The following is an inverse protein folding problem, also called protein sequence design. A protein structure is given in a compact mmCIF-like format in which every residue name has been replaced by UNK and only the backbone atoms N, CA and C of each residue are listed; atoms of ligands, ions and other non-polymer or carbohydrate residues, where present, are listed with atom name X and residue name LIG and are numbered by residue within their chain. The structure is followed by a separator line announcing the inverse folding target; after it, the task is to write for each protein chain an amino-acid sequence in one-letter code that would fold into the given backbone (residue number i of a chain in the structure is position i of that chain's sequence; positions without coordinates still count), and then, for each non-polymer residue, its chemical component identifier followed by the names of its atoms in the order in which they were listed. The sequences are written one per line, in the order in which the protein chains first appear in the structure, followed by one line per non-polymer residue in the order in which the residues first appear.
data_IF_418628593002
#
_entry.id   IF_418628593002
#
_cell.length_a   1.000
_cell.length_b   1.000
_cell.length_c   1.000
_cell.angle_alpha   90.00
_cell.angle_beta   90.00
_cell.angle_gamma   90.00
#
_symmetry.space_group_name_H-M   'P 1'
#
loop_
_entity.id
_entity.type
_entity.pdbx_description
1 polymer ?
#
# COMPACT_ATOMS: atom_id res chain seq x y z
N UNK A 1 -42.60 12.56 23.14
CA UNK A 1 -41.21 11.94 21.96
C UNK A 1 -41.38 12.36 20.63
N UNK A 2 -42.21 12.88 19.83
CA UNK A 2 -41.97 13.01 18.87
C UNK A 2 -41.27 13.97 18.25
N UNK A 3 -41.01 15.66 19.23
CA UNK A 3 -40.45 16.50 19.24
C UNK A 3 -39.21 16.45 19.08
N UNK A 4 -38.57 15.03 20.30
CA UNK A 4 -37.71 15.31 20.31
C UNK A 4 -36.60 14.21 19.06
N UNK A 5 -37.85 13.86 18.79
CA UNK A 5 -37.39 12.81 17.52
C UNK A 5 -37.12 13.63 16.31
N UNK A 6 -38.28 14.76 16.35
CA UNK A 6 -37.94 16.08 15.34
C UNK A 6 -36.53 16.50 15.29
N UNK A 7 -36.62 17.24 16.76
CA UNK A 7 -35.15 17.91 16.97
C UNK A 7 -33.89 16.91 16.87
N UNK A 8 -33.79 15.85 16.66
CA UNK A 8 -32.72 14.95 16.38
C UNK A 8 -32.15 14.94 14.92
N UNK A 9 -33.54 14.81 14.39
CA UNK A 9 -33.52 14.84 13.02
C UNK A 9 -32.78 15.89 11.68
N UNK A 10 -33.29 17.14 12.89
CA UNK A 10 -32.92 18.60 12.42
C UNK A 10 -31.48 18.90 12.81
N UNK A 11 -30.63 18.22 13.91
CA UNK A 11 -29.76 18.49 14.56
C UNK A 11 -28.48 17.96 13.10
N UNK A 12 -28.81 16.52 13.21
CA UNK A 12 -28.15 15.39 12.02
C UNK A 12 -28.09 15.84 10.91
N UNK A 13 -28.88 16.88 10.66
CA UNK A 13 -29.50 17.23 8.93
C UNK A 13 -28.47 18.92 8.80
N UNK A 14 -27.98 19.60 10.00
CA UNK A 14 -27.18 20.57 9.97
C UNK A 14 -25.83 20.49 10.20
N UNK A 15 -25.44 19.24 10.82
CA UNK A 15 -24.09 18.45 11.07
C UNK A 15 -23.50 17.99 10.17
N UNK A 16 -24.74 17.03 9.25
CA UNK A 16 -23.96 16.19 7.58
C UNK A 16 -24.21 17.55 6.80
N UNK A 17 -24.90 18.49 7.18
CA UNK A 17 -24.55 19.79 6.05
C UNK A 17 -22.96 20.75 6.06
N UNK A 18 -22.71 21.03 7.70
CA UNK A 18 -21.12 21.71 7.89
C UNK A 18 -20.16 20.45 7.48
N UNK A 19 -20.21 19.28 7.69
CA UNK A 19 -19.09 18.04 7.16
C UNK A 19 -19.27 18.10 5.90
N UNK A 20 -20.18 18.10 5.05
CA UNK A 20 -19.88 18.10 3.59
C UNK A 20 -19.41 19.57 2.98
N UNK A 21 -19.17 20.46 3.80
CA UNK A 21 -18.79 21.70 3.06
C UNK A 21 -16.91 21.42 3.75
N UNK A 22 -16.93 21.08 4.69
CA UNK A 22 -15.36 21.04 4.87
C UNK A 22 -14.86 19.80 3.79
N UNK A 23 -15.31 18.67 3.51
CA UNK A 23 -14.99 17.85 2.66
C UNK A 23 -15.27 18.17 1.40
N UNK A 24 -15.95 19.13 1.13
CA UNK A 24 -15.82 20.05 -0.51
C UNK A 24 -14.32 20.99 -0.56
N UNK A 25 -14.21 21.73 1.07
CA UNK A 25 -12.64 22.74 0.94
C UNK A 25 -11.88 21.53 1.08
N UNK A 26 -11.97 20.65 1.33
CA UNK A 26 -10.74 19.75 1.88
C UNK A 26 -10.30 19.19 -0.03
N UNK A 27 -10.94 18.72 -0.65
CA UNK A 27 -11.49 18.15 -2.01
C UNK A 27 -10.69 19.16 -2.98
N UNK A 28 -11.35 20.83 -2.53
CA UNK A 28 -10.68 21.78 -3.52
C UNK A 28 -9.17 22.02 -3.04
N UNK A 29 -8.54 21.72 -2.04
CA UNK A 29 -7.23 21.60 -1.46
C UNK A 29 -6.90 20.69 -2.86
N UNK A 30 -7.03 19.45 -2.03
CA UNK A 30 -6.63 18.32 -3.25
C UNK A 30 -6.44 18.47 -4.00
N UNK A 31 -7.35 18.83 -5.14
CA UNK A 31 -7.57 19.44 -6.90
C UNK A 31 -6.64 20.56 -6.83
N UNK A 32 -6.25 21.52 -6.10
CA UNK A 32 -5.11 22.62 -6.49
C UNK A 32 -3.88 21.80 -6.09
N UNK A 33 -3.69 21.11 -5.19
CA UNK A 33 -2.33 20.55 -4.89
C UNK A 33 -1.77 19.71 -6.14
N UNK A 34 -2.57 18.87 -6.25
CA UNK A 34 -3.04 17.89 -7.62
C UNK A 34 -2.63 18.27 -8.94
N UNK A 35 -3.09 19.69 -8.82
CA UNK A 35 -2.34 20.32 -10.66
C UNK A 35 -1.01 20.86 -10.18
N UNK A 36 -0.69 21.31 -8.83
CA UNK A 36 0.61 21.78 -8.35
C UNK A 36 1.82 20.55 -9.11
N UNK A 37 1.13 19.25 -8.38
CA UNK A 37 2.10 18.57 -8.67
C UNK A 37 2.48 17.56 -10.08
N UNK A 38 1.30 18.02 -10.57
CA UNK A 38 1.27 17.36 -12.48
C UNK A 38 2.32 18.76 -12.96
N UNK A 39 2.27 19.90 -12.49
CA UNK A 39 3.04 21.03 -13.39
C UNK A 39 4.37 20.54 -13.05
N UNK A 40 4.70 20.59 -11.42
CA UNK A 40 5.94 20.06 -11.22
C UNK A 40 6.55 19.04 -11.70
N UNK A 41 6.19 18.06 -11.92
CA UNK A 41 6.44 16.66 -12.88
C UNK A 41 6.69 16.76 -14.20
N UNK A 42 5.84 16.90 -15.35
CA UNK A 42 5.45 17.29 -16.21
C UNK A 42 6.72 18.73 -16.76
N UNK A 43 6.56 19.84 -16.15
CA UNK A 43 7.04 20.55 -16.67
C UNK A 43 8.64 21.03 -16.06
N UNK A 44 8.42 20.66 -14.53
CA UNK A 44 9.95 20.52 -13.88
C UNK A 44 10.44 19.47 -13.74
N UNK A 45 10.14 18.15 -14.61
CA UNK A 45 11.08 16.96 -14.57
C UNK A 45 10.86 16.51 -12.95
N UNK A 46 10.54 16.74 -11.76
CA UNK A 46 11.13 16.60 -10.55
C UNK A 46 10.83 14.75 -9.98
N UNK A 47 10.44 14.18 -11.04
CA UNK A 47 9.75 12.68 -10.73
C UNK A 47 11.50 11.93 -11.39
N UNK A 48 12.52 11.24 -11.16
CA UNK A 48 13.84 11.13 -12.14
C UNK A 48 13.56 10.11 -12.31
N UNK A 49 12.19 8.55 -12.75
CA UNK A 49 12.02 7.93 -12.63
C UNK A 49 11.77 7.44 -13.95
N UNK A 50 11.63 6.02 -14.23
CA UNK A 50 11.98 5.72 -15.79
C UNK A 50 10.61 6.16 -16.17
N UNK A 51 10.55 6.49 -17.54
CA UNK A 51 9.79 7.02 -18.66
C UNK A 51 8.45 6.58 -18.65
N UNK A 52 8.04 5.26 -18.89
CA UNK A 52 6.80 4.36 -18.62
C UNK A 52 6.45 4.99 -17.11
N UNK A 53 6.74 4.37 -15.95
CA UNK A 53 6.40 4.60 -14.28
C UNK A 53 5.94 6.23 -14.23
N UNK A 54 6.88 6.80 -14.75
CA UNK A 54 6.47 8.69 -14.91
C UNK A 54 5.19 8.90 -15.55
N UNK A 55 4.88 8.23 -16.59
CA UNK A 55 3.67 8.53 -17.67
C UNK A 55 2.68 7.76 -16.29
N UNK A 56 2.31 6.80 -16.25
CA UNK A 56 1.76 5.99 -15.01
C UNK A 56 1.44 6.93 -13.93
N UNK A 57 2.41 7.09 -12.75
CA UNK A 57 1.96 8.31 -12.10
C UNK A 57 1.08 9.81 -12.74
N UNK A 58 1.94 10.26 -13.56
CA UNK A 58 1.27 11.58 -13.99
C UNK A 58 -0.49 10.53 -14.23
N UNK A 59 -1.08 9.82 -15.05
CA UNK A 59 -1.93 9.66 -15.14
C UNK A 59 -2.84 9.06 -14.02
N UNK A 60 -2.21 8.69 -13.22
CA UNK A 60 -3.05 8.09 -12.03
C UNK A 60 -3.31 9.65 -10.79
N UNK A 61 -2.43 10.83 -10.68
CA UNK A 61 -2.65 11.86 -10.13
C UNK A 61 -3.75 12.83 -11.08
N UNK A 62 -3.40 12.32 -12.36
CA UNK A 62 -4.50 13.09 -13.38
C UNK A 62 -5.84 12.59 -12.93
N UNK A 63 -6.08 11.38 -12.76
CA UNK A 63 -7.59 10.70 -12.38
C UNK A 63 -8.05 11.15 -10.96
N UNK A 64 -6.56 11.48 -10.34
CA UNK A 64 -7.32 11.74 -8.63
C UNK A 64 -7.64 13.25 -8.45
N UNK A 65 -7.01 13.90 -9.51
CA UNK A 65 -7.09 15.28 -9.11
C UNK A 65 -8.36 16.02 -9.95
N UNK A 66 -8.96 15.40 -10.94
CA UNK A 66 -9.89 15.53 -11.91
C UNK A 66 -11.12 14.87 -11.21
N UNK A 67 -10.85 13.89 -10.24
CA UNK A 67 -11.85 13.04 -9.57
C UNK A 67 -11.95 13.85 -8.31
N UNK A 68 -11.27 14.63 -7.56
CA UNK A 68 -11.64 15.58 -6.68
C UNK A 68 -12.45 16.73 -7.27
N UNK A 69 -11.96 17.36 -8.17
CA UNK A 69 -12.50 18.52 -8.89
C UNK A 69 -14.22 18.34 -9.07
N UNK A 70 -14.29 16.73 -10.05
CA UNK A 70 -15.89 16.30 -9.48
C UNK A 70 -16.33 16.06 -8.40
N UNK A 71 -15.80 15.99 -7.52
CA UNK A 71 -16.17 15.24 -6.74
C UNK A 71 -16.96 16.94 -5.86
N UNK A 72 -16.24 17.74 -6.30
CA UNK A 72 -16.91 18.95 -5.01
C UNK A 72 -17.81 19.15 -6.17
N UNK A 73 -18.12 19.44 -7.17
CA UNK A 73 -19.32 19.52 -8.06
C UNK A 73 -20.38 18.93 -7.51
N UNK A 74 -20.44 17.32 -7.24
CA UNK A 74 -21.70 16.61 -7.62
C UNK A 74 -21.64 16.58 -5.84
N UNK A 75 -20.88 16.73 -4.48
CA UNK A 75 -21.29 17.07 -3.44
C UNK A 75 -22.04 18.07 -3.16
N UNK A 76 -21.73 19.27 -3.75
CA UNK A 76 -22.85 20.47 -4.24
C UNK A 76 -23.94 19.80 -4.54
N UNK A 77 -24.18 19.73 -5.47
CA UNK A 77 -25.29 18.46 -6.12
C UNK A 77 -26.48 17.39 -5.24
N UNK A 78 -25.64 17.06 -4.26
CA UNK A 78 -25.93 16.11 -3.21
C UNK A 78 -25.94 14.54 -3.97
N UNK A 79 -25.30 14.34 -4.96
CA UNK A 79 -25.64 13.20 -5.97
C UNK A 79 -24.89 12.06 -5.52
N UNK A 80 -24.99 11.06 -5.05
CA UNK A 80 -24.54 9.62 -4.43
C UNK A 80 -22.75 9.41 -5.33
N UNK A 81 -23.13 9.73 -6.44
CA UNK A 81 -21.81 9.73 -7.15
C UNK A 81 -20.25 10.06 -6.81
N UNK A 82 -21.09 11.87 -6.52
CA UNK A 82 -20.28 12.85 -5.50
C UNK A 82 -19.51 12.25 -4.20
N UNK A 83 -20.51 11.12 -3.33
CA UNK A 83 -20.07 10.77 -2.46
C UNK A 83 -19.23 9.29 -2.89
N UNK A 84 -19.37 8.44 -3.66
CA UNK A 84 -18.22 7.40 -4.25
C UNK A 84 -16.94 8.04 -4.71
N UNK A 85 -16.78 9.04 -5.53
CA UNK A 85 -15.86 9.72 -5.54
C UNK A 85 -15.25 10.06 -4.72
N UNK A 86 -15.84 10.76 -3.67
CA UNK A 86 -14.96 11.07 -2.81
C UNK A 86 -14.31 10.25 -1.86
N UNK A 87 -14.98 8.82 -1.72
CA UNK A 87 -14.50 7.77 -0.94
C UNK A 87 -13.32 6.90 -1.35
N UNK A 88 -13.72 7.39 -3.35
CA UNK A 88 -12.10 7.02 -3.85
C UNK A 88 -11.11 7.48 -3.58
N UNK A 89 -11.43 8.59 -3.31
CA UNK A 89 -10.19 10.02 -3.94
C UNK A 89 -9.61 9.95 -2.45
N UNK A 90 -10.04 10.16 -1.14
CA UNK A 90 -9.70 9.71 -0.10
C UNK A 90 -9.39 8.37 0.38
N UNK A 91 -9.46 7.65 0.00
CA UNK A 91 -9.17 5.51 0.06
C UNK A 91 -7.66 5.82 -0.22
N UNK A 92 -7.50 6.25 -1.84
CA UNK A 92 -5.94 6.37 -2.69
C UNK A 92 -5.23 7.25 -2.36
N UNK A 93 -5.57 8.51 -1.84
CA UNK A 93 -4.85 9.53 -1.11
C UNK A 93 -4.47 9.10 0.39
N UNK A 94 -5.22 8.37 1.07
CA UNK A 94 -4.90 8.01 2.46
C UNK A 94 -3.57 6.98 1.95
N UNK A 95 -3.98 5.85 0.90
CA UNK A 95 -2.56 4.49 0.69
C UNK A 95 -1.51 5.38 0.56
N UNK A 96 -1.85 6.26 -0.22
CA UNK A 96 -0.50 7.13 -0.94
C UNK A 96 0.42 7.67 0.14
N UNK A 97 -0.29 8.38 1.14
CA UNK A 97 0.45 8.64 2.13
C UNK A 97 1.22 8.23 3.06
N UNK A 98 0.61 6.77 3.32
CA UNK A 98 1.19 5.72 4.25
C UNK A 98 2.19 4.98 3.13
N UNK A 99 2.28 4.97 2.12
CA UNK A 99 3.15 4.55 1.44
C UNK A 99 4.63 5.64 1.37
N UNK A 100 4.02 6.66 1.41
CA UNK A 100 5.72 7.41 1.23
C UNK A 100 5.70 7.91 2.92
N UNK A 101 5.02 7.86 4.26
CA UNK A 101 5.39 7.55 5.60
C UNK A 101 6.44 6.45 5.55
N UNK A 102 6.05 5.31 4.74
CA UNK A 102 7.01 4.04 5.17
C UNK A 102 8.32 4.35 4.39
N UNK A 103 8.10 5.11 3.27
CA UNK A 103 9.19 5.45 2.58
C UNK A 103 10.28 6.56 3.26
N UNK A 104 10.03 7.35 4.06
CA UNK A 104 10.52 9.02 4.83
C UNK A 104 11.09 7.95 6.42
N UNK A 105 10.38 7.01 6.71
CA UNK A 105 10.67 6.28 7.89
C UNK A 105 11.65 5.08 7.49
N UNK A 106 12.35 4.46 6.47
CA UNK A 106 13.16 4.19 5.64
C UNK A 106 12.57 2.79 5.99
N UNK A 107 11.45 2.51 5.79
CA UNK A 107 11.19 1.13 5.96
C UNK A 107 11.76 -0.04 5.38
N UNK A 108 11.85 0.55 3.72
CA UNK A 108 12.37 -0.30 2.87
C UNK A 108 13.47 -0.81 2.89
N UNK A 109 14.30 0.93 3.11
CA UNK A 109 15.71 0.45 3.63
C UNK A 109 15.80 -0.21 4.49
N UNK A 110 15.04 -0.54 5.36
CA UNK A 110 15.45 -1.55 6.57
C UNK A 110 15.25 -2.87 6.27
N UNK A 111 14.07 -3.03 5.08
CA UNK A 111 13.90 -4.17 4.87
C UNK A 111 14.90 -5.12 3.87
N UNK A 112 15.60 -4.32 3.49
CA UNK A 112 16.99 -4.19 2.62
C UNK A 112 18.23 -4.53 3.65
N UNK A 113 17.95 -3.92 4.68
CA UNK A 113 19.54 -4.26 5.36
C UNK A 113 18.97 -5.47 5.97
N UNK A 114 17.69 -5.78 6.52
CA UNK A 114 17.25 -7.10 7.07
C UNK A 114 17.95 -8.44 6.06
N UNK A 115 17.75 -8.39 4.77
CA UNK A 115 17.55 -9.39 3.43
C UNK A 115 19.19 -9.16 3.26
N UNK A 116 20.38 -8.12 3.21
CA UNK A 116 21.74 -8.39 3.39
C UNK A 116 22.04 -8.96 3.96
N UNK A 117 21.78 -9.37 5.30
CA UNK A 117 22.65 -9.49 6.62
C UNK A 117 21.66 -11.25 6.98
N UNK A 118 20.95 -11.18 6.12
CA UNK A 118 20.13 -12.79 6.54
C UNK A 118 21.09 -14.18 6.08
N UNK A 119 22.59 -13.41 5.72
CA UNK A 119 23.59 -14.56 5.47
C UNK A 119 24.41 -14.56 6.43
N UNK A 120 24.60 -13.81 7.36
CA UNK A 120 25.27 -13.66 8.64
C UNK A 120 24.49 -14.51 9.81
N UNK A 121 23.17 -14.40 9.53
CA UNK A 121 21.89 -15.25 10.08
C UNK A 121 21.80 -16.66 9.97
N UNK A 122 22.57 -17.21 9.05
CA UNK A 122 22.36 -18.65 8.58
C UNK A 122 23.77 -19.53 8.89
N UNK A 123 24.30 -19.49 9.85
CA UNK A 123 24.95 -20.31 10.67
C UNK A 123 24.55 -20.81 11.83
N UNK A 124 23.83 -19.85 12.67
CA UNK A 124 22.77 -20.08 13.84
C UNK A 124 21.76 -20.46 13.30
N UNK A 125 21.23 -20.19 12.07
CA UNK A 125 20.10 -20.94 11.74
C UNK A 125 20.23 -22.79 11.81
N UNK A 126 21.56 -23.09 11.51
CA UNK A 126 22.16 -24.32 11.17
C UNK A 126 22.02 -24.72 12.49
N UNK A 127 22.68 -24.30 13.42
CA UNK A 127 22.63 -24.61 14.61
C UNK A 127 21.03 -24.62 15.05
N UNK A 128 20.64 -24.29 15.21
CA UNK A 128 18.92 -24.31 15.18
C UNK A 128 18.23 -25.91 14.80
N UNK A 129 18.67 -26.02 13.23
CA UNK A 129 17.93 -27.33 12.22
C UNK A 129 19.45 -28.37 13.73
N UNK A 130 20.15 -28.36 13.59
CA UNK A 130 21.48 -29.46 14.10
C UNK A 130 20.86 -29.40 15.66
N UNK A 131 20.23 -28.56 16.53
CA UNK A 131 19.25 -28.89 17.51
C UNK A 131 18.21 -29.83 17.32
N UNK A 132 17.36 -29.37 16.28
CA UNK A 132 16.13 -29.89 15.54
C UNK A 132 16.87 -31.63 15.53
N UNK A 133 17.64 -31.99 14.72
CA UNK A 133 18.10 -32.95 14.43
C UNK A 133 18.16 -33.89 15.86
N UNK A 134 19.10 -33.57 16.61
CA UNK A 134 19.36 -34.10 17.90
C UNK A 134 18.09 -34.35 18.79
N UNK A 135 17.61 -33.58 18.67
CA UNK A 135 16.02 -33.68 19.68
C UNK A 135 15.12 -35.46 18.76
N UNK A 136 15.24 -35.23 17.54
CA UNK A 136 14.41 -36.05 16.78
C UNK A 136 15.40 -37.14 16.86
N UNK A 137 16.37 -37.58 16.93
CA UNK A 137 17.50 -38.79 17.57
C UNK A 137 17.27 -39.29 19.03
N UNK A 138 16.74 -38.38 19.78
CA UNK A 138 16.11 -38.75 21.36
C UNK A 138 14.95 -39.51 21.10
N UNK A 139 14.27 -39.55 19.75
CA UNK A 139 13.00 -40.27 19.97
C UNK A 139 13.72 -42.30 20.03
N UNK A 140 14.49 -42.48 19.36
CA UNK A 140 15.29 -43.10 19.32
C UNK A 140 15.65 -44.05 20.58
N UNK A 141 16.02 -43.76 22.07
CA UNK A 141 15.63 -44.16 23.23
C UNK A 141 14.28 -43.58 23.96
N UNK A 142 13.56 -43.62 23.51
CA UNK A 142 12.17 -43.96 23.80
C UNK A 142 12.03 -44.75 24.86
N UNK A 143 12.48 -45.88 25.50
CA UNK A 143 12.49 -46.80 26.44
C UNK A 143 13.58 -46.25 27.34
N UNK A 144 14.62 -45.78 27.11
CA UNK A 144 15.10 -44.80 28.38
C UNK A 144 14.51 -43.31 29.02
N UNK A 145 13.47 -43.32 29.52
CA UNK A 145 12.79 -41.92 29.89
C UNK A 145 13.58 -40.72 30.34
N UNK A 146 14.83 -41.29 31.08
CA UNK A 146 15.69 -39.74 31.66
C UNK A 146 16.57 -39.30 30.55
N UNK A 147 17.10 -40.44 29.74
CA UNK A 147 18.14 -39.78 28.43
C UNK A 147 17.43 -39.28 27.39
N UNK A 148 16.21 -39.59 27.25
CA UNK A 148 15.23 -39.14 26.03
C UNK A 148 14.98 -37.70 26.59
N UNK A 149 14.36 -37.36 27.75
CA UNK A 149 14.00 -35.90 28.79
C UNK A 149 15.45 -34.72 28.35
N UNK A 150 17.01 -35.83 28.72
CA UNK A 150 17.70 -34.86 28.91
C UNK A 150 18.27 -34.46 27.59
N UNK A 151 18.23 -35.17 26.04
CA UNK A 151 18.27 -35.19 24.77
C UNK A 151 17.40 -34.01 24.17
N UNK A 152 15.81 -34.08 24.95
CA UNK A 152 15.17 -33.21 24.28
C UNK A 152 15.16 -32.10 25.07
N UNK A 153 15.54 -31.14 26.61
CA UNK A 153 16.15 -30.68 27.09
C UNK A 153 17.35 -29.85 26.36
N UNK A 154 18.31 -30.67 26.13
CA UNK A 154 19.59 -30.12 25.49
C UNK A 154 19.20 -29.46 24.18
N UNK A 155 18.51 -30.20 23.37
CA UNK A 155 18.43 -30.05 22.08
C UNK A 155 17.17 -28.46 22.02
N UNK A 156 16.30 -28.69 22.80
CA UNK A 156 15.38 -26.85 22.96
C UNK A 156 16.06 -26.30 23.37
N UNK A 157 17.18 -26.18 23.95
CA UNK A 157 18.31 -25.19 24.23
C UNK A 157 19.34 -24.55 23.39
N UNK A 158 19.49 -25.93 22.34
CA UNK A 158 20.30 -25.55 21.40
C UNK A 158 19.33 -24.58 20.31
N UNK A 159 18.13 -24.80 20.01
CA UNK A 159 17.75 -24.46 19.09
C UNK A 159 17.01 -23.03 19.35
N UNK A 160 16.90 -22.82 20.67
CA UNK A 160 16.60 -21.21 21.26
C UNK A 160 17.91 -20.73 21.05
N UNK A 161 19.08 -20.80 20.99
CA UNK A 161 20.36 -20.54 21.46
C UNK A 161 20.51 -20.15 19.84
N UNK A 162 20.64 -20.92 18.85
CA UNK A 162 20.70 -20.67 17.52
C UNK A 162 20.01 -19.76 17.12
N UNK A 163 18.37 -19.76 16.99
CA UNK A 163 17.27 -19.23 16.83
C UNK A 163 17.85 -17.34 17.48
N UNK A 164 18.15 -17.24 18.81
CA UNK A 164 18.48 -16.22 19.46
C UNK A 164 19.63 -15.27 18.79
N UNK A 165 21.08 -16.47 18.65
CA UNK A 165 22.10 -16.18 17.74
C UNK A 165 21.24 -15.41 16.45
N UNK A 166 20.99 -16.03 15.49
CA UNK A 166 20.69 -16.00 14.07
C UNK A 166 20.12 -14.38 14.40
N UNK A 167 18.98 -14.18 15.25
CA UNK A 167 17.92 -12.60 15.09
C UNK A 167 19.13 -11.73 15.34
N UNK A 168 19.69 -12.21 16.48
CA UNK A 168 20.69 -10.97 16.73
C UNK A 168 21.58 -10.99 15.43
N UNK A 169 22.09 -11.41 14.89
CA UNK A 169 23.11 -11.67 13.88
C UNK A 169 22.53 -10.78 12.48
N UNK A 170 21.02 -10.99 12.39
CA UNK A 170 20.26 -10.46 11.44
C UNK A 170 20.00 -9.07 11.73
N UNK A 171 19.24 -8.72 12.71
CA UNK A 171 18.59 -7.33 13.04
C UNK A 171 19.85 -6.38 13.15
N UNK A 172 19.67 -5.35 12.87
CA UNK A 172 20.44 -4.22 12.82
C UNK A 172 19.47 -2.90 14.13
N UNK A 173 20.47 -2.81 14.83
CA UNK A 173 20.56 -1.40 15.63
C UNK A 173 20.92 -0.17 14.84
N UNK A 174 21.70 -0.53 14.20
CA UNK A 174 21.96 0.50 13.26
C UNK A 174 21.05 1.43 12.18
N UNK A 175 20.06 1.06 12.45
CA UNK A 175 19.17 2.12 11.99
C UNK A 175 18.20 2.61 12.81
N UNK A 176 18.21 2.39 13.88
CA UNK A 176 17.06 2.98 14.82
C UNK A 176 17.41 4.42 15.05
N UNK A 177 18.73 4.92 15.39
CA UNK A 177 18.32 6.77 15.37
C UNK A 177 18.30 7.36 14.24
N UNK A 178 18.26 6.92 12.55
CA UNK A 178 17.86 7.07 11.55
C UNK A 178 16.15 7.33 11.90
N UNK A 179 15.50 6.44 12.18
CA UNK A 179 14.27 6.18 12.36
C UNK A 179 13.41 7.17 13.67
N UNK A 180 14.49 6.98 14.63
CA UNK A 180 13.94 8.15 15.44
C UNK A 180 14.11 9.14 15.12
N UNK A 181 15.11 9.92 14.52
CA UNK A 181 15.17 11.11 13.95
C UNK A 181 14.43 11.82 13.09
N UNK A 182 13.96 10.75 12.08
CA UNK A 182 12.67 10.68 11.03
C UNK A 182 11.22 11.22 11.52
N UNK A 183 11.38 10.64 12.81
CA UNK A 183 9.76 11.22 13.28
C UNK A 183 9.91 12.63 13.62
N UNK A 184 11.04 13.67 13.68
CA UNK A 184 10.88 14.59 13.79
C UNK A 184 10.95 15.59 13.20
N UNK A 185 11.13 14.73 11.39
CA UNK A 185 10.70 15.08 10.46
C UNK A 185 9.65 16.18 10.21
N UNK A 186 9.63 17.47 9.56
CA UNK A 186 8.21 18.28 9.43
C UNK A 186 7.67 17.91 7.60
N UNK A 187 8.72 17.12 7.32
CA UNK A 187 7.74 16.37 6.07
C UNK A 187 6.61 15.31 6.54
N UNK A 188 7.84 14.51 7.19
CA UNK A 188 6.87 13.59 7.68
C UNK A 188 5.91 13.42 8.57
N UNK A 189 5.36 14.15 9.56
CA UNK A 189 4.68 15.69 10.03
C UNK A 189 3.49 15.83 8.89
N UNK A 190 3.80 16.46 8.38
CA UNK A 190 2.82 17.09 7.04
C UNK A 190 2.35 15.66 6.57
N UNK A 191 2.80 15.07 6.33
CA UNK A 191 2.22 13.54 5.21
C UNK A 191 1.67 13.03 6.73
N UNK A 192 1.91 12.95 7.84
CA UNK A 192 0.63 11.91 8.67
C UNK A 192 -0.27 13.19 8.69
N UNK A 193 -0.14 14.26 8.76
CA UNK A 193 -1.43 15.21 9.09
C UNK A 193 -2.26 15.39 7.70
N UNK A 194 -1.59 15.06 7.05
CA UNK A 194 -1.98 14.97 5.32
C UNK A 194 -3.29 13.44 5.22
N UNK A 195 -2.45 12.41 5.62
CA UNK A 195 -2.88 10.65 6.09
C UNK A 195 -4.40 10.74 6.91
N UNK A 196 -3.86 11.79 8.25
CA UNK A 196 -5.86 12.03 9.03
C UNK A 196 -6.33 12.61 8.02
N UNK A 197 -6.46 13.82 7.29
CA UNK A 197 -7.09 14.68 7.43
C UNK A 197 -7.96 13.79 5.82
N UNK A 198 -7.57 12.91 5.04
CA UNK A 198 -7.67 11.69 4.28
C UNK A 198 -8.72 10.55 4.84
N UNK A 199 -8.14 10.23 5.90
CA UNK A 199 -8.72 9.16 6.64
C UNK A 199 -10.01 9.45 7.57
N UNK A 200 -9.69 10.92 7.91
CA UNK A 200 -10.99 12.02 8.60
C UNK A 200 -11.96 12.40 7.41
N UNK A 201 -11.49 12.93 6.21
CA UNK A 201 -12.37 12.72 5.19
C UNK A 201 -13.77 11.69 4.90
N UNK A 202 -12.53 10.36 4.24
CA UNK A 202 -12.76 9.31 4.29
C UNK A 202 -14.01 9.00 5.84
N UNK A 203 -13.44 8.91 6.67
CA UNK A 203 -14.87 8.48 7.69
C UNK A 203 -16.02 9.01 7.51
N UNK A 204 -15.87 10.61 7.63
CA UNK A 204 -16.98 11.14 7.47
C UNK A 204 -17.57 11.29 6.10
N UNK A 205 -17.61 10.72 5.28
CA UNK A 205 -17.88 10.40 4.06
C UNK A 205 -18.95 8.85 4.43
N UNK A 206 -18.30 7.69 4.76
CA UNK A 206 -18.43 6.53 4.92
C UNK A 206 -19.56 6.28 5.65
N UNK A 207 -20.13 7.09 7.12
CA UNK A 207 -21.03 7.24 7.60
C UNK A 207 -22.64 7.54 7.27
N UNK A 208 -23.39 6.55 7.66
CA UNK A 208 -24.48 6.63 7.46
C UNK A 208 -25.63 7.93 7.24
N UNK A 209 -25.55 8.98 8.03
CA UNK A 209 -25.98 10.37 7.73
C UNK A 209 -25.56 11.09 6.54
N UNK A 210 -24.64 10.63 6.15
CA UNK A 210 -23.55 11.31 4.48
C UNK A 210 -24.41 10.45 3.60
N UNK A 211 -24.43 9.04 4.21
CA UNK A 211 -25.04 8.01 2.81
C UNK A 211 -26.54 8.73 2.30
N UNK A 212 -27.44 9.23 3.67
CA UNK A 212 -28.81 9.60 3.90
C UNK A 212 -29.01 10.91 3.03
N UNK A 213 -27.88 12.14 3.42
CA UNK A 213 -27.89 13.30 2.70
C UNK A 213 -27.29 13.50 1.32
N UNK A 214 -26.69 12.16 0.60
CA UNK A 214 -26.31 12.10 -0.52
C UNK A 214 -27.11 11.01 -1.29
N UNK A 215 -28.39 10.84 -1.07
CA UNK A 215 -29.47 10.10 -1.71
C UNK A 215 -29.04 8.65 -2.11
N UNK A 216 -28.24 8.05 -1.33
CA UNK A 216 -27.57 6.72 -1.92
C UNK A 216 -28.58 5.55 -1.49
N UNK A 217 -28.78 4.70 -2.00
CA UNK A 217 -29.82 3.36 -1.80
C UNK A 217 -29.02 2.14 -1.28
N UNK A 218 -29.96 1.36 -0.63
CA UNK A 218 -28.78 0.42 0.03
C UNK A 218 -27.91 -0.54 -0.68
N UNK A 219 -28.54 -1.12 -1.76
CA UNK A 219 -27.75 -1.64 -2.90
C UNK A 219 -26.78 -1.15 -3.87
N UNK A 220 -26.70 0.17 -3.40
CA UNK A 220 -24.98 0.38 -3.85
C UNK A 220 -23.70 0.79 -2.85
N UNK A 221 -25.03 0.90 -1.23
CA UNK A 221 -23.96 0.89 0.04
C UNK A 221 -22.86 -0.29 -0.27
N UNK A 222 -23.85 -1.18 -0.07
CA UNK A 222 -23.50 -3.16 0.00
C UNK A 222 -22.09 -3.05 -1.57
N UNK A 223 -22.71 -2.33 -2.40
CA UNK A 223 -21.65 -2.24 -3.39
C UNK A 223 -20.57 -2.03 -3.26
N UNK A 224 -20.33 -0.76 -2.89
CA UNK A 224 -19.15 0.15 -2.66
C UNK A 224 -18.42 -0.89 -0.90
N UNK A 225 -19.26 -1.34 -0.26
CA UNK A 225 -18.88 -2.01 1.18
C UNK A 225 -17.86 -3.29 0.59
N UNK A 226 -18.37 -4.43 -0.67
CA UNK A 226 -17.80 -5.20 -1.15
C UNK A 226 -16.67 -4.52 -2.20
N UNK A 227 -16.55 -3.65 -2.47
CA UNK A 227 -15.61 -3.28 -3.29
C UNK A 227 -14.25 -2.91 -2.60
N UNK A 228 -14.78 -2.69 -1.66
CA UNK A 228 -13.61 -2.39 -0.62
C UNK A 228 -13.16 -2.80 0.31
N UNK A 229 -13.83 -3.51 0.62
CA UNK A 229 -13.11 -4.93 1.26
C UNK A 229 -12.57 -5.75 0.16
N UNK A 230 -12.48 -5.85 -0.73
CA UNK A 230 -11.71 -6.32 -2.57
C UNK A 230 -10.13 -5.59 -2.58
N UNK A 231 -10.91 -3.84 -1.93
CA UNK A 231 -9.56 -3.33 -2.73
C UNK A 231 -8.46 -3.35 -2.09
N UNK A 232 -7.69 -3.82 -1.45
CA UNK A 232 -6.51 -4.02 -0.33
C UNK A 232 -6.00 -5.08 -1.28
N UNK A 233 -6.71 -6.58 -1.44
CA UNK A 233 -6.15 -7.30 -2.32
C UNK A 233 -5.83 -7.62 -3.73
N UNK A 234 -7.23 -6.46 -4.26
CA UNK A 234 -7.30 -6.26 -5.49
C UNK A 234 -5.74 -5.36 -6.12
N UNK A 235 -5.30 -4.29 -5.45
CA UNK A 235 -4.57 -3.28 -5.13
C UNK A 235 -2.94 -4.45 -5.38
N UNK A 236 -2.86 -4.99 -4.20
CA UNK A 236 -2.16 -6.28 -4.53
C UNK A 236 -1.59 -7.01 -5.76
N UNK A 237 -2.86 -7.77 -6.30
CA UNK A 237 -2.53 -8.20 -7.40
C UNK A 237 -2.22 -7.48 -8.33
N UNK A 238 -3.19 -6.02 -8.33
CA UNK A 238 -2.59 -5.27 -9.69
C UNK A 238 -0.70 -4.87 -9.41
N UNK A 239 -0.89 -4.60 -8.50
CA UNK A 239 1.20 -4.21 -8.14
C UNK A 239 1.66 -5.22 -8.51
N UNK A 240 1.68 -6.68 -7.66
CA UNK A 240 2.76 -7.43 -7.29
C UNK A 240 2.51 -8.35 -8.52
N UNK A 241 1.43 -9.05 -9.66
CA UNK A 241 1.26 -9.45 -10.19
C UNK A 241 0.91 -8.67 -11.48
N UNK A 242 -0.54 -7.85 -12.20
CA UNK A 242 -0.70 -7.83 -13.32
C UNK A 242 0.63 -6.65 -13.66
N UNK A 243 1.07 -5.71 -13.19
CA UNK A 243 1.96 -5.02 -13.25
C UNK A 243 3.38 -5.45 -13.83
N UNK A 244 3.69 -6.91 -13.59
CA UNK A 244 4.90 -7.32 -13.77
C UNK A 244 4.63 -8.24 -15.03
N UNK A 245 3.48 -9.03 -15.38
CA UNK A 245 3.01 -9.74 -16.48
C UNK A 245 2.69 -8.43 -17.22
N UNK A 246 2.45 -7.15 -17.27
CA UNK A 246 1.86 -6.64 -18.53
C UNK A 246 3.04 -5.80 -18.95
N UNK A 247 4.20 -5.55 -18.24
CA UNK A 247 5.75 -5.45 -18.63
C UNK A 247 6.38 -6.21 -19.25
N UNK A 248 6.48 -7.67 -18.24
CA UNK A 248 6.74 -8.75 -19.60
C UNK A 248 6.13 -8.83 -21.01
N UNK A 249 4.52 -8.19 -21.28
CA UNK A 249 3.50 -8.45 -22.42
C UNK A 249 4.23 -7.36 -22.96
N UNK A 250 4.59 -6.12 -22.55
CA UNK A 250 5.07 -4.65 -23.49
C UNK A 250 6.06 -5.00 -24.10
N UNK A 251 6.98 -5.82 -23.29
CA UNK A 251 8.36 -6.19 -23.52
C UNK A 251 8.65 -6.96 -24.98
N UNK A 252 7.86 -7.91 -24.75
CA UNK A 252 7.45 -8.77 -25.79
C UNK A 252 7.42 -8.01 -27.03
N UNK A 253 6.69 -6.92 -27.42
CA UNK A 253 7.01 -6.25 -28.67
C UNK A 253 7.93 -5.45 -28.97
N UNK A 254 8.71 -5.61 -28.09
CA UNK A 254 10.20 -4.56 -28.08
C UNK A 254 11.23 -5.28 -28.31
N UNK A 255 12.49 -4.57 -29.37
CA UNK A 255 13.49 -5.31 -29.54
C UNK A 255 14.63 -4.92 -27.87
N UNK A 256 14.48 -6.04 -26.85
CA UNK A 256 15.31 -5.60 -25.60
C UNK A 256 15.86 -6.78 -25.17
N UNK A 257 17.10 -6.48 -25.50
CA UNK A 257 18.37 -7.59 -24.81
C UNK A 257 18.09 -7.72 -23.28
N UNK A 258 17.48 -6.72 -22.31
CA UNK A 258 17.95 -6.44 -21.18
C UNK A 258 19.20 -5.49 -20.79
N UNK A 259 19.69 -5.09 -22.08
CA UNK A 259 20.12 -3.81 -21.56
C UNK A 259 20.02 -2.84 -23.10
N UNK A 260 20.22 -1.40 -22.73
CA UNK A 260 20.21 -0.77 -24.08
C UNK A 260 18.72 -0.03 -24.24
N UNK A 261 18.57 0.47 -25.35
CA UNK A 261 16.98 0.93 -25.28
C UNK A 261 15.80 0.57 -25.45
N UNK A 262 14.78 -0.69 -25.57
CA UNK A 262 13.42 -0.54 -26.07
C UNK A 262 13.26 -0.15 -27.54
N UNK A 263 13.71 -0.62 -28.38
CA UNK A 263 12.79 -0.12 -29.49
C UNK A 263 11.34 -0.90 -29.79
N UNK A 264 10.59 -0.27 -30.06
CA UNK A 264 9.15 -0.87 -30.68
C UNK A 264 9.56 -1.62 -31.72
N UNK A 265 8.90 -3.02 -31.78
CA UNK A 265 9.21 -3.64 -33.32
C UNK A 265 7.99 -4.46 -33.82
N UNK A 266 6.68 -3.83 -32.55
CA UNK A 266 5.46 -4.78 -33.21
C UNK A 266 5.81 -5.54 -33.11
N UNK A 267 4.92 -6.65 -34.11
CA UNK A 267 4.54 -8.21 -34.26
C UNK A 267 5.85 -9.07 -34.22
N UNK A 268 7.39 -8.16 -34.75
CA UNK A 268 8.50 -9.53 -35.26
C UNK A 268 9.18 -10.32 -34.41
N UNK A 269 8.82 -10.24 -33.10
CA UNK A 269 9.07 -11.03 -32.33
C UNK A 269 8.08 -12.96 -32.22
N UNK A 270 6.76 -12.12 -32.74
CA UNK A 270 6.09 -13.58 -33.05
C UNK A 270 6.20 -14.17 -34.10
N UNK A 271 6.33 -13.00 -35.36
CA UNK A 271 6.53 -13.39 -36.63
C UNK A 271 7.88 -14.17 -36.60
N UNK A 272 8.88 -13.83 -36.30
CA UNK A 272 10.16 -14.73 -36.05
C UNK A 272 10.01 -16.41 -35.47
N UNK A 273 9.36 -16.17 -33.79
CA UNK A 273 8.77 -17.52 -33.54
C UNK A 273 8.03 -18.38 -34.06
N UNK A 274 7.14 -17.68 -35.01
CA UNK A 274 6.21 -18.77 -35.96
C UNK A 274 6.90 -18.87 -37.33
N UNK A 275 8.04 -18.77 -37.30
CA UNK A 275 8.57 -18.58 -38.64
C UNK A 275 8.22 -18.29 -40.16
N UNK A 276 7.72 -17.06 -39.58
CA UNK A 276 6.75 -16.06 -40.86
C UNK A 276 7.59 -15.01 -41.10
N UNK A 277 7.89 -15.21 -42.47
CA UNK A 277 8.72 -14.35 -42.88
C UNK A 277 7.97 -13.28 -43.47
N UNK A 278 7.35 -11.90 -42.75
CA UNK A 278 6.47 -10.25 -43.31
C UNK A 278 7.32 -9.95 -43.98
N UNK A 279 7.29 -10.21 -45.42
CA UNK A 279 8.17 -9.56 -46.24
C UNK A 279 7.62 -8.22 -46.55
#
# INVERSE_FOLDING_TARGET
MAVAAANRSRTTAGQTAHVLRLVMVWHTMVGVGGVAALYAIVIEGLLPIAPLLRWGAIVLLAIVTLSSGAAVALIMRRSHKGRVLSLFVNYIGFLACVVAILQLLGAFEGIDTLASRLDRGVPFLLVAVAGYLIGAMGDRFAERSQVQRNIQRASRVVILLGLALALLAIISFSALPGWLSGLLDLQLAGLVAAALLFALAFWAMWRAPTAWAMQTNNARQEMLEGLLFLSPNLIGFLLFLATPLLLSLYTSFTDWDAFGTRNWIGLDNYAKLLNLTLA
#
